data_IF_178838719599
#
_entry.id   IF_178838719599
#
_cell.length_a   1.000
_cell.length_b   1.000
_cell.length_c   1.000
_cell.angle_alpha   90.00
_cell.angle_beta   90.00
_cell.angle_gamma   90.00
#
_symmetry.space_group_name_H-M   'P 1'
#
loop_
_entity.id
_entity.type
_entity.pdbx_description
1 polymer ?
#
# COMPACT_ATOMS: atom_id res chain seq x y z
N UNK A 1 -36.43 -11.01 -66.03
CA UNK A 1 -35.60 -9.57 -66.65
C UNK A 1 -35.30 -9.16 -64.96
N UNK A 2 -33.82 -8.85 -65.28
CA UNK A 2 -33.32 -7.93 -64.41
C UNK A 2 -33.49 -7.31 -62.97
N UNK A 3 -32.39 -8.13 -62.16
CA UNK A 3 -31.34 -7.58 -61.37
C UNK A 3 -32.12 -6.53 -60.66
N UNK A 4 -31.44 -7.03 -59.03
CA UNK A 4 -30.90 -5.33 -58.66
C UNK A 4 -29.90 -6.33 -57.26
N UNK A 5 -28.66 -5.69 -56.97
CA UNK A 5 -27.95 -6.29 -56.08
C UNK A 5 -27.92 -4.82 -55.16
N UNK A 6 -27.45 -5.01 -54.46
CA UNK A 6 -26.75 -4.28 -53.20
C UNK A 6 -27.45 -3.42 -52.11
N UNK A 7 -26.90 -3.58 -50.97
CA UNK A 7 -27.25 -2.95 -49.63
C UNK A 7 -26.67 -3.39 -48.24
N UNK A 8 -25.30 -2.37 -48.27
CA UNK A 8 -24.15 -2.59 -47.51
C UNK A 8 -24.53 -2.62 -46.31
N UNK A 9 -24.01 -3.18 -45.07
CA UNK A 9 -23.17 -2.64 -44.04
C UNK A 9 -23.88 -1.81 -42.69
N UNK A 10 -24.28 -2.23 -41.46
CA UNK A 10 -23.96 -1.50 -40.23
C UNK A 10 -24.28 -2.72 -39.54
N UNK A 11 -23.21 -3.85 -38.92
CA UNK A 11 -23.09 -4.57 -37.77
C UNK A 11 -22.25 -2.95 -36.91
N UNK A 12 -23.26 -2.59 -36.44
CA UNK A 12 -22.39 -1.56 -35.24
C UNK A 12 -22.17 -2.28 -33.73
N UNK A 13 -20.57 -2.92 -34.16
CA UNK A 13 -19.79 -3.68 -32.94
C UNK A 13 -20.07 -1.87 -32.30
N UNK A 14 -20.40 -1.76 -31.22
CA UNK A 14 -20.64 -0.81 -29.91
C UNK A 14 -19.35 -1.73 -29.13
N UNK A 15 -18.48 -2.17 -29.19
CA UNK A 15 -17.86 -2.91 -27.83
C UNK A 15 -16.90 -1.57 -27.33
N UNK A 16 -17.59 -0.60 -27.08
CA UNK A 16 -17.04 0.77 -26.18
C UNK A 16 -16.55 0.33 -25.08
N UNK A 17 -15.16 0.07 -25.02
CA UNK A 17 -14.12 -0.51 -23.56
C UNK A 17 -14.81 -1.03 -22.26
N UNK A 18 -14.98 -2.11 -22.40
CA UNK A 18 -14.75 -3.05 -21.33
C UNK A 18 -13.71 -2.66 -20.71
N UNK A 19 -13.58 -1.94 -19.69
CA UNK A 19 -12.22 -1.74 -18.79
C UNK A 19 -12.59 -2.51 -17.89
N UNK A 20 -11.84 -3.73 -17.84
CA UNK A 20 -11.49 -4.68 -16.85
C UNK A 20 -11.39 -4.32 -15.29
N UNK A 21 -12.45 -4.32 -14.65
CA UNK A 21 -12.57 -3.92 -13.19
C UNK A 21 -11.68 -5.02 -12.36
N UNK A 22 -10.31 -4.66 -12.69
CA UNK A 22 -9.11 -5.02 -11.70
C UNK A 22 -9.89 -5.01 -10.16
N UNK A 23 -10.15 -6.33 -9.44
CA UNK A 23 -10.80 -6.09 -8.44
C UNK A 23 -9.80 -6.19 -7.89
N UNK A 24 -9.06 -5.03 -6.90
CA UNK A 24 -8.09 -4.91 -5.62
C UNK A 24 -8.14 -5.59 -4.99
N UNK A 25 -7.13 -6.85 -5.05
CA UNK A 25 -7.19 -7.57 -3.82
C UNK A 25 -6.01 -7.32 -2.66
N UNK A 26 -6.48 -7.52 -1.15
CA UNK A 26 -5.47 -7.84 -0.38
C UNK A 26 -4.56 -8.62 -0.45
N UNK A 27 -3.45 -8.30 -0.39
CA UNK A 27 -2.14 -9.00 -0.04
C UNK A 27 -1.26 -8.87 1.36
N UNK A 28 -0.82 -10.40 1.46
CA UNK A 28 0.04 -10.37 2.90
C UNK A 28 1.49 -9.87 2.90
N UNK A 29 1.28 -8.76 3.83
CA UNK A 29 2.71 -8.36 4.61
C UNK A 29 3.34 -9.19 5.29
N UNK A 30 4.56 -9.92 5.20
CA UNK A 30 5.04 -10.48 5.94
C UNK A 30 5.55 -9.49 7.08
N UNK A 31 5.55 -10.74 8.18
CA UNK A 31 6.00 -9.93 9.37
C UNK A 31 7.34 -9.74 9.26
N UNK A 32 7.43 -8.16 9.77
CA UNK A 32 8.92 -7.40 10.14
C UNK A 32 9.28 -7.41 11.13
N UNK A 33 10.48 -6.85 11.61
CA UNK A 33 10.92 -6.84 13.47
C UNK A 33 12.23 -6.39 13.00
N UNK A 34 12.49 -5.80 14.13
CA UNK A 34 13.78 -5.41 14.79
C UNK A 34 14.10 -5.54 15.99
N UNK A 35 15.13 -5.26 16.76
CA UNK A 35 15.31 -5.14 17.95
C UNK A 35 14.31 -4.47 18.58
N UNK A 36 13.49 -4.74 19.31
CA UNK A 36 11.99 -3.92 20.23
C UNK A 36 10.96 -3.16 19.32
N UNK A 37 11.32 -3.53 18.53
CA UNK A 37 9.67 -3.79 17.40
C UNK A 37 9.28 -4.80 16.45
N UNK A 38 8.20 -4.87 15.94
CA UNK A 38 7.91 -6.29 15.17
C UNK A 38 6.12 -5.44 14.53
N UNK A 39 6.28 -5.71 13.14
CA UNK A 39 4.71 -5.29 12.43
C UNK A 39 4.54 -6.66 12.02
N UNK A 40 3.30 -7.21 12.34
CA UNK A 40 2.73 -8.43 12.52
C UNK A 40 0.92 -8.32 11.96
N UNK A 41 0.52 -9.60 11.35
CA UNK A 41 -0.31 -9.86 11.06
C UNK A 41 -1.16 -8.69 9.13
N UNK A 42 0.03 -8.67 8.99
CA UNK A 42 0.10 -7.41 7.87
C UNK A 42 -0.74 -7.63 6.82
N UNK A 43 -1.20 -6.61 5.70
CA UNK A 43 -2.01 -6.77 4.59
C UNK A 43 -1.60 -5.47 3.67
N UNK A 44 -1.86 -5.51 2.70
CA UNK A 44 -1.90 -4.31 1.64
C UNK A 44 -2.50 -4.57 0.37
N UNK A 45 -2.73 -3.33 -0.20
CA UNK A 45 -3.61 -3.34 -1.29
C UNK A 45 -3.74 -1.92 -2.28
N UNK A 46 -3.49 -1.99 -3.54
CA UNK A 46 -3.49 -1.05 -4.07
C UNK A 46 -4.57 -1.11 -4.62
N UNK A 47 -5.13 0.41 -4.34
CA UNK A 47 -6.19 0.88 -5.16
C UNK A 47 -6.49 1.24 -6.51
N UNK A 48 -8.03 0.79 -7.88
CA UNK A 48 -7.27 1.63 -8.66
C UNK A 48 -7.65 3.04 -8.84
N UNK A 49 -7.53 3.19 -10.18
CA UNK A 49 -7.33 5.04 -10.35
C UNK A 49 -8.87 5.35 -9.83
N UNK A 50 -9.51 6.24 -9.02
CA UNK A 50 -10.79 6.82 -9.03
C UNK A 50 -11.25 6.39 -7.98
N UNK A 51 -10.71 4.69 -7.41
CA UNK A 51 -11.29 4.31 -6.17
C UNK A 51 -10.18 4.77 -4.85
N UNK A 52 -11.10 5.09 -3.66
CA UNK A 52 -9.69 5.28 -2.70
C UNK A 52 -8.70 6.43 -3.09
N UNK A 53 -8.60 7.21 -3.45
CA UNK A 53 -7.58 8.00 -4.79
C UNK A 53 -6.37 7.41 -5.00
N UNK A 54 -6.73 6.04 -5.45
CA UNK A 54 -5.57 5.18 -6.18
C UNK A 54 -4.83 4.63 -5.21
N UNK A 55 -4.70 4.96 -4.25
CA UNK A 55 -3.71 4.81 -2.82
C UNK A 55 -3.69 3.40 -2.65
N UNK A 56 -2.00 3.53 -2.09
CA UNK A 56 -1.23 2.18 -1.51
C UNK A 56 -1.98 2.42 -0.18
N UNK A 57 -2.78 1.38 0.26
CA UNK A 57 -3.78 1.13 1.41
C UNK A 57 -3.01 -0.30 2.17
N UNK A 58 -2.40 0.11 3.81
CA UNK A 58 -1.97 -1.18 4.40
C UNK A 58 -2.28 -1.09 5.86
N UNK A 59 -2.69 -2.61 6.60
CA UNK A 59 -3.12 -2.54 7.72
C UNK A 59 -2.10 -3.69 8.25
N UNK A 60 -1.65 -3.79 10.04
CA UNK A 60 -1.63 -4.61 10.55
C UNK A 60 -1.47 -4.19 11.89
N UNK A 61 -0.94 -5.33 12.74
CA UNK A 61 -0.42 -4.74 14.38
C UNK A 61 0.95 -3.82 14.90
N UNK A 62 0.75 -3.17 14.81
CA UNK A 62 2.77 -2.42 15.27
C UNK A 62 2.40 -2.73 16.51
N UNK A 63 3.60 -3.89 17.28
CA UNK A 63 3.75 -3.76 18.31
C UNK A 63 5.32 -3.76 18.76
N UNK A 64 5.71 -3.26 20.05
CA UNK A 64 6.53 -2.90 20.72
C UNK A 64 6.84 -4.27 21.64
N UNK A 65 8.34 -4.87 20.92
CA UNK A 65 8.35 -5.93 21.93
C UNK A 65 9.39 -5.61 23.00
N UNK A 66 9.79 -4.72 23.39
CA UNK A 66 10.83 -4.47 24.74
C UNK A 66 10.01 -3.46 25.47
N UNK A 67 9.06 -3.83 26.22
CA UNK A 67 8.37 -2.74 26.74
C UNK A 67 9.39 -2.30 28.07
N UNK A 68 10.51 -2.91 28.51
CA UNK A 68 11.47 -1.90 29.62
C UNK A 68 12.60 -0.97 28.88
N UNK A 69 13.07 -0.71 27.76
CA UNK A 69 13.79 0.17 27.20
C UNK A 69 13.67 1.72 26.85
N UNK A 70 12.13 2.18 27.10
CA UNK A 70 11.98 3.78 27.42
C UNK A 70 11.46 3.91 25.60
N UNK A 71 11.65 2.97 24.45
CA UNK A 71 11.68 3.60 22.47
C UNK A 71 10.37 3.51 22.62
N UNK A 72 10.46 4.61 21.51
CA UNK A 72 8.92 4.11 20.88
C UNK A 72 8.95 3.58 19.54
N UNK A 73 8.05 2.79 18.98
CA UNK A 73 7.95 2.11 18.00
C UNK A 73 7.09 3.06 16.82
N UNK A 74 7.35 2.77 15.52
CA UNK A 74 6.83 3.27 14.56
C UNK A 74 6.82 2.37 12.75
N UNK A 75 6.24 2.80 12.03
CA UNK A 75 5.87 2.46 10.85
C UNK A 75 6.67 3.52 10.05
N UNK A 76 7.50 3.24 8.76
CA UNK A 76 7.73 4.09 7.76
C UNK A 76 6.96 3.18 6.28
N UNK A 77 6.47 4.42 5.64
CA UNK A 77 5.61 4.14 4.27
C UNK A 77 6.25 5.12 3.12
N UNK A 78 6.39 4.57 2.15
CA UNK A 78 7.17 5.57 1.04
C UNK A 78 6.48 5.15 0.04
N UNK A 79 5.87 5.49 -0.92
CA UNK A 79 5.32 5.52 -2.38
C UNK A 79 5.87 6.18 -2.96
N UNK A 80 6.08 5.53 -4.43
CA UNK A 80 7.24 6.34 -5.70
C UNK A 80 7.56 7.97 -5.63
N UNK A 81 8.28 8.67 -5.62
CA UNK A 81 7.80 9.77 -6.27
C UNK A 81 8.03 10.42 -4.86
N UNK A 82 7.90 10.23 -3.51
CA UNK A 82 7.09 10.84 -2.09
C UNK A 82 8.07 10.44 -1.35
N UNK A 83 8.34 11.26 -0.27
CA UNK A 83 8.99 10.65 1.11
C UNK A 83 8.59 9.98 2.29
N UNK A 84 9.46 9.10 3.06
CA UNK A 84 8.95 8.42 3.85
C UNK A 84 7.73 9.05 4.64
N UNK A 85 6.74 8.34 4.84
CA UNK A 85 6.04 8.89 6.11
C UNK A 85 5.66 8.10 7.26
N UNK A 86 5.36 8.63 8.95
CA UNK A 86 5.91 8.00 9.68
C UNK A 86 4.23 7.82 10.83
N UNK A 87 4.33 6.38 10.80
CA UNK A 87 2.72 6.23 11.41
C UNK A 87 3.77 5.60 12.78
N UNK A 88 3.39 6.67 14.10
CA UNK A 88 3.84 6.09 15.68
C UNK A 88 3.02 4.73 15.76
N UNK A 89 3.14 4.02 16.61
CA UNK A 89 2.81 2.69 17.78
C UNK A 89 2.31 3.64 18.92
N UNK A 90 2.55 2.67 20.12
CA UNK A 90 2.33 2.89 21.62
C UNK A 90 3.04 2.53 22.17
N UNK A 91 3.83 2.84 23.33
CA UNK A 91 5.18 2.32 23.83
C UNK A 91 4.12 1.18 24.87
N UNK A 92 5.02 -0.30 25.37
CA UNK A 92 4.61 -1.16 25.60
C UNK A 92 2.95 -1.80 25.16
N UNK A 93 2.57 -1.83 23.72
CA UNK A 93 1.50 -1.79 23.22
C UNK A 93 1.23 -2.35 22.05
N UNK A 94 0.63 -3.26 21.78
CA UNK A 94 0.34 -3.82 20.15
C UNK A 94 -0.70 -2.53 19.67
N UNK A 95 -0.50 -1.97 19.02
CA UNK A 95 -1.73 -1.27 17.97
C UNK A 95 -2.50 -1.47 16.96
N UNK A 96 -3.34 -1.63 16.42
CA UNK A 96 -3.55 -1.70 14.98
C UNK A 96 -3.52 -0.14 14.30
N UNK A 97 -3.12 -1.04 13.16
CA UNK A 97 -3.10 0.37 11.81
C UNK A 97 -3.57 -0.11 10.68
N UNK A 98 -4.16 1.43 10.34
CA UNK A 98 -5.06 0.78 8.66
C UNK A 98 -4.35 2.24 8.40
N UNK A 99 -4.01 2.18 7.01
CA UNK A 99 -3.77 3.72 6.58
C UNK A 99 -3.92 3.58 4.92
N UNK A 100 -3.94 4.88 4.31
CA UNK A 100 -4.20 4.91 3.22
C UNK A 100 -2.97 6.04 2.57
N UNK A 101 -2.12 5.69 2.09
CA UNK A 101 -0.97 7.06 1.22
C UNK A 101 -1.81 7.20 -0.08
N UNK A 102 -1.54 8.52 0.14
CA UNK A 102 -1.92 8.74 -1.25
C UNK A 102 -2.10 10.37 -1.46
N UNK A 103 -1.50 10.69 -2.77
CA UNK A 103 -1.27 12.08 -3.04
C UNK A 103 -1.94 11.99 -4.79
N UNK A 104 -2.22 13.28 -5.12
CA UNK A 104 -2.71 12.97 -6.70
C UNK A 104 -1.71 12.54 -7.75
N UNK A 105 -0.89 12.60 -7.50
CA UNK A 105 0.23 11.73 -8.88
C UNK A 105 0.66 10.17 -8.38
N UNK A 106 -0.11 10.07 -6.72
CA UNK A 106 0.48 9.05 -6.53
C UNK A 106 -0.80 7.55 -7.10
N UNK A 107 -1.78 8.29 -7.56
CA UNK A 107 -2.75 7.36 -8.10
C UNK A 107 -2.18 6.08 -9.23
N UNK A 108 -1.15 6.89 -10.21
CA UNK A 108 -0.71 6.42 -11.00
C UNK A 108 1.30 5.63 -10.64
N UNK A 109 1.09 5.33 -9.41
CA UNK A 109 2.51 4.54 -8.89
C UNK A 109 2.32 3.85 -8.89
N UNK A 110 3.03 2.44 -8.90
CA UNK A 110 3.06 1.14 -8.93
C UNK A 110 3.94 0.73 -7.70
N UNK A 111 4.78 1.49 -7.21
CA UNK A 111 5.87 0.90 -6.24
C UNK A 111 5.91 1.43 -4.90
N UNK A 112 5.57 0.83 -3.89
CA UNK A 112 5.17 0.96 -2.42
C UNK A 112 6.61 0.28 -1.69
N UNK A 113 6.96 0.99 -0.49
CA UNK A 113 8.11 0.60 0.31
C UNK A 113 7.50 1.03 2.03
N UNK A 114 7.48 -0.27 2.63
CA UNK A 114 7.68 -0.32 4.33
C UNK A 114 8.43 -0.65 5.07
N UNK A 115 8.85 -0.10 6.03
CA UNK A 115 9.61 -0.81 6.85
C UNK A 115 8.79 -0.57 8.77
N UNK A 116 9.00 -1.55 9.92
CA UNK A 116 8.92 -0.93 10.63
C UNK A 116 10.49 -0.81 11.56
N UNK A 117 10.45 0.36 12.52
CA UNK A 117 11.54 0.60 13.18
C UNK A 117 11.13 0.88 14.79
N UNK A 118 11.97 0.97 15.22
CA UNK A 118 12.30 1.50 16.78
C UNK A 118 13.15 2.81 17.04
N UNK A 119 12.39 3.73 17.51
CA UNK A 119 13.50 5.31 18.09
C UNK A 119 14.06 4.65 19.38
N UNK A 120 15.47 5.05 18.82
CA UNK A 120 15.93 5.20 19.95
C UNK A 120 16.37 6.23 20.70
N UNK A 121 15.66 7.28 19.95
CA UNK A 121 16.29 8.65 20.72
C UNK A 121 17.10 9.68 20.19
N UNK A 122 17.01 10.75 20.16
CA UNK A 122 18.09 12.08 20.07
C UNK A 122 19.64 11.19 19.74
N UNK A 123 20.01 10.32 21.04
CA UNK A 123 21.50 9.70 20.90
C UNK A 123 21.78 8.95 20.32
N UNK A 124 20.95 8.08 19.14
CA UNK A 124 21.22 6.80 19.12
C UNK A 124 20.18 6.94 17.47
N UNK A 125 20.78 6.34 16.65
CA UNK A 125 20.17 6.05 15.16
C UNK A 125 19.19 5.29 15.51
N UNK A 126 17.62 5.11 14.70
CA UNK A 126 16.70 4.41 14.75
C UNK A 126 17.38 3.29 14.15
N UNK A 127 16.84 2.14 14.49
CA UNK A 127 16.80 0.45 14.27
C UNK A 127 15.70 0.33 13.36
N UNK A 128 15.81 0.05 12.21
CA UNK A 128 14.88 -0.49 11.39
C UNK A 128 14.98 -1.66 10.99
N UNK A 129 13.62 -2.53 10.73
CA UNK A 129 13.87 -4.00 9.56
C UNK A 129 14.21 -3.03 8.39
N UNK A 130 14.79 -4.69 7.69
CA UNK A 130 15.14 -4.55 6.12
C UNK A 130 13.42 -3.83 5.82
N UNK A 131 13.80 -2.92 4.15
CA UNK A 131 12.73 -2.44 3.84
C UNK A 131 11.93 -3.98 2.99
N UNK A 132 11.00 -3.60 2.90
CA UNK A 132 9.98 -4.36 2.16
C UNK A 132 9.48 -3.19 0.98
N UNK A 133 9.53 -4.30 -0.59
CA UNK A 133 9.05 -3.24 -1.50
C UNK A 133 8.15 -4.14 -2.68
N UNK A 134 6.81 -3.62 -2.39
CA UNK A 134 5.32 -3.89 -2.98
C UNK A 134 5.02 -3.49 -4.14
N UNK A 135 4.71 -4.02 -4.89
CA UNK A 135 4.24 -3.95 -6.35
C UNK A 135 2.47 -4.23 -6.76
N UNK A 136 2.10 -3.07 -7.72
CA UNK A 136 0.70 -3.45 -7.61
C UNK A 136 0.41 -4.29 -8.72
#
# INVERSE_FOLDING_TARGET
MRKLAAGALAAGLFALGAGTAVAASWHTIPTMSTSGAQFNSGQYKWWPSGQNHGAFEWKGNLKDTNNGDGHNVYMQVKVEGYDWSRYNGKQKQSVPLDYLNWAPSQQYTDDAYIRVCRDKGSLNPDNCSPTKHYQR
#
